data_IF_551664892850
#
_entry.id   IF_551664892850
#
_cell.length_a   1.000
_cell.length_b   1.000
_cell.length_c   1.000
_cell.angle_alpha   90.00
_cell.angle_beta   90.00
_cell.angle_gamma   90.00
#
_symmetry.space_group_name_H-M   'P 1'
#
loop_
_entity.id
_entity.type
_entity.pdbx_description
1 polymer ?
#
# COMPACT_ATOMS: atom_id res chain seq x y z
N UNK A 1 -30.56 -2.77 -30.73
CA UNK A 1 -31.73 -3.03 -30.94
C UNK A 1 -31.67 -3.22 -32.89
N UNK A 2 -31.96 -4.17 -33.52
CA UNK A 2 -31.38 -4.05 -34.68
C UNK A 2 -32.14 -3.61 -35.60
N UNK A 3 -32.25 -2.44 -36.70
CA UNK A 3 -32.46 -1.42 -37.47
C UNK A 3 -33.56 -2.22 -37.83
N UNK A 4 -33.73 -2.93 -38.22
CA UNK A 4 -35.41 -4.08 -38.67
C UNK A 4 -36.17 -3.95 -37.33
N UNK A 5 -35.68 -3.77 -36.09
CA UNK A 5 -37.04 -3.73 -35.05
C UNK A 5 -37.44 -2.07 -34.94
N UNK A 6 -36.75 -1.34 -35.02
CA UNK A 6 -36.55 0.55 -35.37
C UNK A 6 -37.92 0.62 -36.17
N UNK A 7 -37.15 0.09 -37.23
CA UNK A 7 -38.44 0.44 -38.61
C UNK A 7 -39.75 -0.25 -38.28
N UNK A 8 -39.73 -1.56 -37.84
CA UNK A 8 -41.36 -2.03 -37.60
C UNK A 8 -41.70 -1.53 -36.18
N UNK A 9 -41.49 -1.18 -35.59
CA UNK A 9 -41.59 -0.44 -34.07
C UNK A 9 -42.96 1.36 -34.53
N UNK A 10 -41.83 1.92 -35.70
CA UNK A 10 -42.67 3.07 -36.38
C UNK A 10 -43.59 2.68 -37.39
N UNK A 11 -43.42 1.74 -38.23
CA UNK A 11 -44.92 1.36 -39.02
C UNK A 11 -45.99 0.68 -37.91
N UNK A 12 -45.51 0.12 -37.15
CA UNK A 12 -46.49 -0.55 -35.76
C UNK A 12 -47.57 0.83 -35.22
N UNK A 13 -46.41 2.13 -34.76
CA UNK A 13 -47.00 2.95 -34.50
C UNK A 13 -47.65 4.20 -35.42
N UNK A 14 -47.66 4.18 -36.56
CA UNK A 14 -48.57 5.22 -37.67
C UNK A 14 -49.45 3.61 -37.98
N UNK A 15 -49.37 3.11 -37.86
CA UNK A 15 -50.75 2.06 -38.08
C UNK A 15 -51.82 2.16 -36.52
N UNK A 16 -51.05 2.49 -35.74
CA UNK A 16 -52.54 2.60 -34.38
C UNK A 16 -52.63 3.99 -34.43
N UNK A 17 -51.88 4.93 -34.46
CA UNK A 17 -52.82 6.32 -35.41
C UNK A 17 -53.60 6.22 -36.67
N UNK A 18 -53.60 5.52 -37.73
CA UNK A 18 -54.92 5.78 -38.36
C UNK A 18 -55.64 4.95 -37.86
N UNK A 19 -55.42 4.06 -37.15
CA UNK A 19 -57.16 3.00 -36.75
C UNK A 19 -57.62 4.17 -35.86
N UNK A 20 -56.84 4.55 -34.54
CA UNK A 20 -57.30 5.53 -33.82
C UNK A 20 -57.80 6.72 -34.41
N UNK A 21 -57.64 7.26 -35.61
CA UNK A 21 -58.42 8.65 -36.35
C UNK A 21 -59.18 7.88 -36.88
N UNK A 22 -59.49 6.46 -37.90
CA UNK A 22 -60.58 6.14 -38.78
C UNK A 22 -61.54 5.61 -37.44
N UNK A 23 -61.67 5.16 -36.20
CA UNK A 23 -62.79 4.79 -35.22
C UNK A 23 -63.53 5.73 -35.38
N UNK A 24 -63.93 7.18 -34.63
CA UNK A 24 -64.72 8.07 -34.91
C UNK A 24 -65.68 8.43 -35.88
N UNK A 25 -64.54 8.46 -37.23
CA UNK A 25 -65.37 8.54 -38.77
C UNK A 25 -65.99 7.30 -39.36
N UNK A 26 -65.78 5.72 -39.08
CA UNK A 26 -66.45 4.77 -38.70
C UNK A 26 -67.31 5.34 -38.27
N UNK A 27 -67.86 5.29 -36.91
CA UNK A 27 -68.76 5.14 -36.08
C UNK A 27 -69.75 6.47 -36.87
N UNK A 28 -69.41 7.67 -36.88
CA UNK A 28 -70.66 8.42 -38.05
C UNK A 28 -70.91 7.48 -39.01
N UNK A 29 -70.19 7.22 -39.91
CA UNK A 29 -70.93 6.62 -40.84
C UNK A 29 -71.53 5.28 -40.71
N UNK A 30 -71.46 4.43 -39.58
CA UNK A 30 -72.45 3.86 -39.34
C UNK A 30 -73.83 4.10 -38.63
N UNK A 31 -73.45 5.27 -37.86
CA UNK A 31 -75.42 5.18 -37.00
C UNK A 31 -75.84 6.56 -37.86
N UNK A 32 -75.18 7.40 -38.94
CA UNK A 32 -75.80 8.43 -39.57
C UNK A 32 -75.89 8.31 -41.12
N UNK A 33 -76.76 7.59 -41.66
CA UNK A 33 -77.33 6.98 -42.59
C UNK A 33 -78.14 7.99 -43.75
N UNK A 34 -76.99 9.39 -43.73
CA UNK A 34 -77.57 11.03 -44.80
C UNK A 34 -76.01 10.99 -45.70
N UNK A 35 -76.50 11.85 -46.37
CA UNK A 35 -76.09 12.67 -47.60
C UNK A 35 -74.92 13.58 -46.97
N UNK A 36 -73.42 13.62 -47.44
CA UNK A 36 -72.46 14.52 -47.06
C UNK A 36 -73.06 16.11 -46.65
N UNK A 37 -72.60 16.41 -46.11
CA UNK A 37 -73.44 17.72 -46.05
C UNK A 37 -72.35 18.66 -46.73
N UNK A 38 -73.71 19.57 -47.45
CA UNK A 38 -72.43 20.93 -48.66
C UNK A 38 -71.98 21.93 -47.77
N UNK A 39 -72.33 21.69 -46.41
CA UNK A 39 -71.99 23.14 -45.68
C UNK A 39 -70.85 23.05 -44.82
N UNK A 40 -70.15 23.71 -44.83
CA UNK A 40 -68.23 23.63 -44.55
C UNK A 40 -68.44 23.74 -43.01
N UNK A 41 -69.61 24.73 -42.70
CA UNK A 41 -69.75 24.57 -40.92
C UNK A 41 -70.01 23.45 -40.26
N UNK A 42 -70.88 22.39 -41.05
CA UNK A 42 -70.85 21.24 -40.24
C UNK A 42 -69.49 20.11 -40.17
N UNK A 43 -68.75 20.51 -41.41
CA UNK A 43 -67.38 19.83 -41.78
C UNK A 43 -66.33 19.88 -40.49
N UNK A 44 -66.60 22.16 -40.02
CA UNK A 44 -65.94 22.49 -39.06
C UNK A 44 -66.09 21.99 -37.70
N UNK A 45 -67.59 21.60 -37.39
CA UNK A 45 -68.24 21.05 -36.20
C UNK A 45 -67.35 19.29 -36.14
N UNK A 46 -67.47 19.24 -37.25
CA UNK A 46 -67.12 17.23 -37.43
C UNK A 46 -65.59 17.07 -36.71
N UNK A 47 -64.79 17.94 -37.73
CA UNK A 47 -63.24 17.89 -37.59
C UNK A 47 -63.30 18.20 -35.51
N UNK A 48 -64.17 19.30 -35.15
CA UNK A 48 -63.37 19.70 -34.14
C UNK A 48 -64.09 18.74 -32.91
N UNK A 49 -65.38 17.99 -33.23
CA UNK A 49 -65.38 16.40 -32.72
C UNK A 49 -64.51 15.89 -32.60
N UNK A 50 -64.31 15.33 -33.26
CA UNK A 50 -63.22 14.42 -33.90
C UNK A 50 -61.76 14.73 -33.14
N UNK A 51 -61.11 15.85 -33.78
CA UNK A 51 -59.96 16.27 -32.86
C UNK A 51 -59.74 16.55 -31.10
N UNK A 52 -61.27 16.63 -31.00
CA UNK A 52 -61.51 16.77 -29.34
C UNK A 52 -61.15 15.40 -28.83
N UNK A 53 -62.04 14.15 -29.22
CA UNK A 53 -62.43 12.88 -28.94
C UNK A 53 -60.32 12.54 -29.06
N UNK A 54 -60.32 12.44 -30.14
CA UNK A 54 -58.74 11.62 -30.43
C UNK A 54 -57.56 12.28 -29.55
N UNK A 55 -57.68 14.04 -29.34
CA UNK A 55 -56.51 14.45 -28.79
C UNK A 55 -57.08 13.97 -27.56
N UNK A 56 -58.50 13.77 -26.59
CA UNK A 56 -58.09 13.32 -25.31
C UNK A 56 -57.42 12.18 -25.08
N UNK A 57 -57.78 10.91 -26.10
CA UNK A 57 -57.31 9.96 -25.83
C UNK A 57 -55.95 9.69 -25.90
N UNK A 58 -55.37 10.39 -27.04
CA UNK A 58 -53.57 10.58 -27.27
C UNK A 58 -53.28 11.32 -26.17
N UNK A 59 -54.04 12.25 -25.38
CA UNK A 59 -53.28 12.63 -24.33
C UNK A 59 -53.20 11.98 -23.12
N UNK A 60 -54.22 10.92 -22.60
CA UNK A 60 -54.00 9.99 -21.94
C UNK A 60 -53.35 8.68 -21.84
N UNK A 61 -53.25 8.65 -23.61
CA UNK A 61 -52.33 7.54 -23.67
C UNK A 61 -50.21 8.21 -23.77
N UNK A 62 -50.41 9.40 -24.07
CA UNK A 62 -49.23 10.00 -23.59
C UNK A 62 -49.11 10.26 -21.92
N UNK A 63 -49.64 10.11 -21.05
CA UNK A 63 -49.28 10.03 -19.77
C UNK A 63 -49.09 9.00 -18.97
N UNK A 64 -50.20 7.86 -19.95
CA UNK A 64 -49.73 6.41 -19.21
C UNK A 64 -47.71 6.03 -19.85
N UNK A 65 -47.49 6.57 -21.15
CA UNK A 65 -46.23 6.11 -22.04
C UNK A 65 -45.46 6.77 -20.69
N UNK A 66 -45.96 7.90 -20.61
CA UNK A 66 -44.75 8.89 -19.41
C UNK A 66 -43.99 8.23 -18.51
N UNK A 67 -45.39 7.66 -17.83
CA UNK A 67 -45.70 6.99 -16.07
C UNK A 67 -45.01 5.69 -16.17
N UNK A 68 -44.87 5.23 -17.62
CA UNK A 68 -44.25 3.81 -17.72
C UNK A 68 -42.41 3.90 -18.18
N UNK A 69 -42.64 5.02 -18.12
CA UNK A 69 -41.16 5.69 -18.62
C UNK A 69 -40.13 5.73 -17.76
N UNK A 70 -41.11 6.82 -16.86
CA UNK A 70 -40.47 7.71 -15.45
C UNK A 70 -40.13 6.25 -14.92
N UNK A 71 -41.12 4.90 -14.40
CA UNK A 71 -40.85 3.63 -13.58
C UNK A 71 -39.63 3.39 -13.66
N UNK A 72 -39.49 2.83 -15.07
CA UNK A 72 -38.20 2.16 -15.98
C UNK A 72 -37.46 3.04 -15.73
N UNK A 73 -36.86 3.99 -15.59
CA UNK A 73 -35.87 5.32 -15.19
C UNK A 73 -35.27 5.07 -14.08
N UNK A 74 -36.55 5.58 -13.05
CA UNK A 74 -36.31 5.17 -11.64
C UNK A 74 -35.60 4.10 -11.38
N UNK A 75 -36.12 2.66 -11.93
CA UNK A 75 -35.61 1.51 -11.73
C UNK A 75 -33.91 1.24 -12.11
N UNK A 76 -33.85 1.67 -13.21
CA UNK A 76 -32.47 1.77 -13.85
C UNK A 76 -31.66 2.30 -13.29
N UNK A 77 -32.05 3.47 -12.71
CA UNK A 77 -31.57 4.81 -12.18
C UNK A 77 -30.70 4.10 -10.57
N UNK A 78 -31.66 3.23 -10.02
CA UNK A 78 -31.85 2.57 -8.34
C UNK A 78 -30.25 1.43 -8.70
N UNK A 79 -30.64 0.86 -9.91
CA UNK A 79 -29.40 0.01 -9.74
C UNK A 79 -28.37 0.14 -10.27
N UNK A 80 -27.85 1.13 -11.48
CA UNK A 80 -27.09 1.91 -11.69
C UNK A 80 -26.58 2.72 -10.54
N UNK A 81 -26.65 3.69 -9.27
CA UNK A 81 -26.49 4.01 -8.32
C UNK A 81 -25.84 2.82 -7.39
N UNK A 82 -26.62 1.64 -6.94
CA UNK A 82 -26.17 0.70 -6.51
C UNK A 82 -24.15 -0.06 -7.04
N UNK A 83 -24.85 0.02 -8.40
CA UNK A 83 -23.01 -0.82 -8.95
C UNK A 83 -22.05 0.44 -8.79
N UNK A 84 -22.70 1.68 -8.67
CA UNK A 84 -21.42 3.17 -8.56
C UNK A 84 -20.83 3.00 -7.18
N UNK A 85 -21.83 2.67 -6.33
CA UNK A 85 -21.51 2.50 -4.71
C UNK A 85 -20.63 1.70 -4.78
N UNK A 86 -20.94 0.58 -5.05
CA UNK A 86 -20.17 -0.67 -4.99
C UNK A 86 -19.00 -0.44 -5.44
N UNK A 87 -18.57 0.02 -6.96
CA UNK A 87 -17.74 0.52 -7.69
C UNK A 87 -16.44 1.30 -7.02
N UNK A 88 -17.08 2.65 -6.09
CA UNK A 88 -16.18 3.45 -4.91
C UNK A 88 -15.77 2.82 -3.68
N UNK A 89 -16.91 1.80 -2.89
CA UNK A 89 -16.18 0.61 -2.18
C UNK A 89 -15.08 -0.13 -2.59
N UNK A 90 -15.11 -0.91 -3.59
CA UNK A 90 -14.13 -1.56 -4.13
C UNK A 90 -13.09 -0.91 -4.48
N UNK A 91 -13.07 0.58 -4.89
CA UNK A 91 -12.09 1.56 -5.60
C UNK A 91 -11.01 2.15 -3.92
N UNK A 92 -11.68 2.10 -3.21
CA UNK A 92 -11.02 2.21 -1.60
C UNK A 92 -10.71 1.40 -1.56
N UNK A 93 -11.13 0.23 -0.94
CA UNK A 93 -10.05 -0.87 -0.57
C UNK A 93 -9.25 -1.12 -1.53
N UNK A 94 -8.84 -1.02 -2.75
CA UNK A 94 -7.80 -0.96 -3.23
C UNK A 94 -6.47 -0.09 -3.38
N UNK A 95 -7.39 1.07 -2.95
CA UNK A 95 -6.52 2.22 -2.59
C UNK A 95 -5.75 1.80 -1.41
N UNK A 96 -6.01 1.13 -0.13
CA UNK A 96 -5.89 0.99 0.64
C UNK A 96 -4.51 -0.30 0.46
N UNK A 97 -4.66 -1.11 -0.69
CA UNK A 97 -4.22 -2.33 -0.41
C UNK A 97 -3.07 -1.95 -1.07
N UNK A 98 -2.99 -0.94 -2.34
CA UNK A 98 -1.74 0.19 -3.09
C UNK A 98 -1.16 0.27 -2.24
N UNK A 99 -1.62 1.16 -1.04
CA UNK A 99 -0.67 1.81 0.23
C UNK A 99 -0.06 1.01 0.73
N UNK A 100 -0.26 -0.44 1.44
CA UNK A 100 0.15 -0.99 1.68
C UNK A 100 0.76 -1.45 1.35
N UNK A 101 1.11 -2.09 -0.24
CA UNK A 101 1.90 -2.69 -1.51
C UNK A 101 3.31 -1.56 -1.48
N UNK A 102 2.88 -0.22 -1.70
CA UNK A 102 3.45 0.73 -2.09
C UNK A 102 4.90 0.16 -0.69
N UNK A 103 4.48 0.69 0.08
CA UNK A 103 5.11 1.09 1.77
C UNK A 103 6.38 -0.16 1.89
N UNK A 104 5.55 -1.56 1.40
CA UNK A 104 6.79 -2.81 1.43
C UNK A 104 7.64 -2.78 0.17
N UNK A 105 7.42 -2.06 -0.82
CA UNK A 105 8.09 -2.08 -2.00
C UNK A 105 8.96 -1.31 -1.89
N UNK A 106 8.95 0.49 -1.04
CA UNK A 106 9.89 1.37 -0.94
C UNK A 106 10.87 0.88 -0.14
N UNK A 107 10.31 0.18 1.50
CA UNK A 107 11.53 -0.53 2.34
C UNK A 107 12.45 -1.53 1.53
N UNK A 108 11.63 -2.50 0.47
CA UNK A 108 12.65 -3.71 -0.33
C UNK A 108 13.91 -2.14 -1.07
N UNK A 109 13.26 -1.66 -1.99
CA UNK A 109 14.20 -0.76 -2.48
C UNK A 109 14.83 -0.31 -1.38
N UNK A 110 15.04 0.30 -0.02
CA UNK A 110 15.96 0.97 0.29
C UNK A 110 16.87 -0.08 1.24
N UNK A 111 16.21 -1.27 1.72
CA UNK A 111 16.83 -2.29 1.78
C UNK A 111 17.90 -2.68 0.33
N UNK A 112 17.33 -2.97 -0.34
CA UNK A 112 18.24 -3.18 -1.52
C UNK A 112 19.24 -2.48 -2.00
N UNK A 113 19.13 -0.70 -1.60
CA UNK A 113 20.30 -0.10 -1.81
C UNK A 113 21.27 0.03 -0.84
N UNK A 114 20.51 -0.49 0.67
CA UNK A 114 21.88 -0.31 1.71
C UNK A 114 22.71 -1.33 1.70
N UNK A 115 21.71 -3.00 0.63
CA UNK A 115 22.51 -3.94 0.65
C UNK A 115 23.72 -3.82 -0.43
N UNK A 116 23.25 -3.16 -1.56
CA UNK A 116 24.20 -2.89 -2.32
C UNK A 116 25.53 -1.73 -2.01
N UNK A 117 25.19 -0.80 -0.86
CA UNK A 117 26.32 0.20 -0.37
C UNK A 117 27.10 -1.04 0.81
N UNK A 118 27.05 -1.64 0.93
CA UNK A 118 27.40 -2.54 1.79
C UNK A 118 28.22 -3.61 1.25
N UNK A 119 27.34 -4.26 -0.14
CA UNK A 119 28.30 -5.04 -1.05
C UNK A 119 29.54 -4.31 -1.79
N UNK A 120 29.15 -3.17 -2.17
CA UNK A 120 30.65 -2.36 -2.67
C UNK A 120 31.22 -1.86 -2.10
N UNK A 121 31.50 -2.22 -0.32
CA UNK A 121 32.27 -1.46 0.43
C UNK A 121 33.70 -2.35 0.56
N UNK A 122 34.55 -1.56 0.68
CA UNK A 122 36.06 -2.03 0.94
C UNK A 122 36.61 -2.32 2.53
N UNK A 123 36.90 -2.88 3.16
CA UNK A 123 37.07 -3.32 4.69
C UNK A 123 38.77 -3.69 4.15
N UNK A 124 38.69 -2.96 5.97
CA UNK A 124 40.47 -3.02 6.09
C UNK A 124 40.73 -4.21 7.23
N UNK A 125 42.22 -4.18 7.38
CA UNK A 125 42.31 -4.92 8.70
C UNK A 125 43.00 -3.96 9.33
N UNK A 126 43.46 -3.70 10.99
CA UNK A 126 44.29 -2.97 11.14
C UNK A 126 45.37 -2.40 10.68
N UNK A 127 46.84 -3.28 9.97
CA UNK A 127 47.59 -3.07 9.00
C UNK A 127 47.20 -2.10 8.04
N UNK A 128 45.64 -2.27 7.44
CA UNK A 128 45.96 -1.39 6.56
C UNK A 128 45.20 -2.61 4.84
N UNK A 129 45.96 -3.41 4.89
CA UNK A 129 45.37 -4.34 4.18
C UNK A 129 44.14 -4.68 4.02
N UNK A 130 43.42 -4.75 2.63
CA UNK A 130 42.42 -5.42 2.28
C UNK A 130 41.80 -6.42 2.69
N UNK A 131 40.70 -6.32 2.75
CA UNK A 131 40.42 -8.02 3.49
C UNK A 131 38.73 -8.53 3.35
N UNK A 132 38.24 -9.52 2.62
CA UNK A 132 36.83 -9.66 2.91
C UNK A 132 35.66 -9.09 3.87
N UNK A 133 34.57 -8.93 3.78
CA UNK A 133 33.68 -8.79 4.59
C UNK A 133 33.67 -9.92 5.86
N UNK A 134 33.61 -10.95 5.37
CA UNK A 134 33.67 -12.20 6.15
C UNK A 134 34.42 -12.24 7.20
N UNK A 135 36.34 -11.97 6.38
CA UNK A 135 37.25 -12.00 7.53
C UNK A 135 37.42 -10.48 8.78
N UNK A 136 36.76 -9.57 7.94
CA UNK A 136 36.71 -8.22 8.92
C UNK A 136 35.23 -8.22 9.74
N UNK A 137 34.34 -9.41 9.72
CA UNK A 137 33.24 -9.57 10.36
C UNK A 137 33.75 -10.20 11.79
N UNK A 138 34.98 -11.06 11.19
CA UNK A 138 35.03 -12.14 12.32
C UNK A 138 35.92 -11.52 13.41
N UNK A 139 36.90 -10.52 12.76
CA UNK A 139 38.13 -10.00 13.43
C UNK A 139 37.24 -9.02 14.38
N UNK A 140 36.20 -8.02 14.20
CA UNK A 140 35.60 -7.32 14.63
C UNK A 140 35.00 -7.78 15.84
N UNK A 141 34.20 -8.99 15.75
CA UNK A 141 33.75 -9.97 16.67
C UNK A 141 34.96 -10.41 18.08
N UNK A 142 36.02 -11.05 17.40
CA UNK A 142 37.23 -11.05 18.27
C UNK A 142 37.56 -10.26 18.78
N UNK A 143 37.58 -8.90 18.41
CA UNK A 143 38.03 -7.98 19.35
C UNK A 143 37.19 -7.06 20.24
N UNK A 144 35.29 -7.78 19.89
CA UNK A 144 34.37 -7.44 20.98
C UNK A 144 34.49 -8.23 22.37
N UNK A 145 35.16 -9.65 21.82
CA UNK A 145 34.93 -10.17 23.16
C UNK A 145 36.17 -10.01 24.26
N UNK A 146 37.38 -9.61 23.18
CA UNK A 146 38.66 -8.90 23.81
C UNK A 146 38.06 -7.70 24.86
N UNK A 147 37.86 -6.83 24.06
CA UNK A 147 36.92 -5.52 24.74
C UNK A 147 36.44 -5.57 25.72
N UNK A 148 35.25 -6.24 25.88
CA UNK A 148 34.07 -6.83 27.15
C UNK A 148 34.92 -7.69 28.04
N UNK A 149 36.30 -8.42 28.33
CA UNK A 149 36.90 -9.14 29.08
C UNK A 149 37.43 -7.95 29.31
N UNK A 150 38.29 -6.85 28.68
CA UNK A 150 39.45 -5.96 29.13
C UNK A 150 38.71 -4.67 29.60
N UNK A 151 37.13 -4.66 29.84
CA UNK A 151 36.60 -3.36 31.03
C UNK A 151 35.58 -4.40 31.98
N UNK A 152 35.41 -5.80 31.97
CA UNK A 152 35.15 -5.97 33.22
C UNK A 152 35.81 -6.73 33.72
N UNK A 153 37.34 -6.53 32.82
CA UNK A 153 38.63 -7.36 34.42
C UNK A 153 39.26 -6.17 34.51
N UNK A 154 38.81 -4.81 34.79
CA UNK A 154 38.96 -3.76 35.17
C UNK A 154 39.30 -4.34 36.87
N UNK A 155 40.97 -3.69 37.86
CA UNK A 155 40.81 -4.04 38.85
C UNK A 155 39.99 -2.59 39.45
N UNK A 156 40.00 -1.34 38.62
CA UNK A 156 38.89 -0.34 39.36
C UNK A 156 37.19 -1.02 38.99
N UNK A 157 36.37 -1.38 40.30
CA UNK A 157 35.61 -1.89 40.21
C UNK A 157 33.78 -1.09 39.43
N UNK A 158 34.37 0.18 40.21
CA UNK A 158 33.79 1.06 39.64
C UNK A 158 33.62 1.54 38.15
N UNK A 159 35.04 0.95 37.26
CA UNK A 159 34.73 0.99 36.22
C UNK A 159 35.00 -0.16 35.24
N UNK A 160 34.07 -0.96 36.05
CA UNK A 160 33.65 -2.47 34.89
C UNK A 160 32.07 -1.89 34.00
N UNK A 161 32.43 -2.21 32.91
CA UNK A 161 31.07 -2.19 32.55
C UNK A 161 31.64 -3.14 31.24
N UNK A 162 30.02 -3.52 30.94
CA UNK A 162 30.12 -4.69 30.03
C UNK A 162 30.09 -3.87 28.63
N UNK A 163 28.69 -4.61 27.68
CA UNK A 163 28.36 -4.08 26.49
C UNK A 163 27.52 -2.82 26.35
N UNK A 164 28.08 -1.93 25.49
CA UNK A 164 27.57 -1.09 25.15
C UNK A 164 27.84 -0.34 23.67
N UNK A 165 26.87 0.40 22.82
CA UNK A 165 27.00 0.83 21.62
C UNK A 165 28.30 1.30 21.20
N UNK A 166 28.67 2.31 22.14
CA UNK A 166 30.04 3.27 22.30
C UNK A 166 31.26 2.30 21.66
N UNK A 167 31.39 0.98 22.30
CA UNK A 167 32.19 0.14 21.97
C UNK A 167 32.46 -0.95 20.67
N UNK A 168 31.47 -0.45 20.15
CA UNK A 168 31.39 -0.88 18.34
C UNK A 168 31.96 -0.09 18.09
N UNK A 169 31.69 1.07 18.18
CA UNK A 169 32.27 2.57 17.12
C UNK A 169 34.01 2.35 17.20
N UNK A 170 34.32 1.94 18.34
CA UNK A 170 35.76 2.33 18.76
C UNK A 170 36.30 1.21 17.96
N UNK A 171 35.88 -0.38 17.83
CA UNK A 171 36.17 -1.25 17.15
C UNK A 171 36.41 -0.83 15.92
N UNK A 172 35.42 -0.67 15.53
CA UNK A 172 35.18 0.38 13.93
C UNK A 172 36.61 1.12 13.29
N UNK A 173 36.64 2.25 14.43
CA UNK A 173 37.55 3.07 14.50
C UNK A 173 38.88 2.06 14.41
N UNK A 174 39.36 1.72 15.23
CA UNK A 174 40.71 0.23 15.08
C UNK A 174 40.80 -0.28 14.00
N UNK A 175 39.57 -1.37 13.43
CA UNK A 175 39.78 -1.34 12.15
C UNK A 175 39.28 -0.13 10.56
N UNK A 176 39.68 0.90 11.22
CA UNK A 176 39.86 1.99 9.72
C UNK A 176 38.84 1.70 8.94
N UNK A 177 37.32 1.42 9.66
CA UNK A 177 36.15 1.39 8.82
C UNK A 177 35.02 2.74 9.31
N UNK A 178 34.38 2.86 8.12
CA UNK A 178 33.71 4.04 8.62
C UNK A 178 32.13 4.03 7.70
N UNK A 179 30.97 4.09 8.05
CA UNK A 179 29.54 3.58 7.29
C UNK A 179 28.80 4.90 6.70
N UNK A 180 29.73 5.69 6.47
CA UNK A 180 28.85 7.28 6.30
C UNK A 180 27.51 7.29 5.08
N UNK A 181 28.09 6.31 3.73
CA UNK A 181 26.77 6.14 2.93
C UNK A 181 26.03 5.38 3.38
N UNK A 182 26.17 4.26 3.93
CA UNK A 182 25.36 3.21 4.79
C UNK A 182 24.51 3.47 5.76
N UNK A 183 24.99 4.43 6.75
CA UNK A 183 24.29 4.87 7.44
C UNK A 183 22.90 5.81 6.94
N UNK A 184 22.96 6.45 6.01
CA UNK A 184 21.71 7.33 5.65
C UNK A 184 21.01 6.39 4.60
N UNK A 185 21.56 5.66 4.24
CA UNK A 185 20.81 4.29 3.65
C UNK A 185 19.73 3.15 4.93
N UNK A 186 20.56 3.56 5.98
CA UNK A 186 20.15 3.04 7.17
C UNK A 186 18.74 3.39 7.61
N UNK A 187 19.40 4.84 7.82
CA UNK A 187 18.34 5.62 8.07
C UNK A 187 16.75 5.81 7.69
N UNK A 188 16.86 5.65 6.14
CA UNK A 188 15.71 5.47 5.31
C UNK A 188 14.85 4.40 5.77
N UNK A 189 15.15 3.31 5.72
CA UNK A 189 14.86 1.82 6.36
C UNK A 189 14.33 2.21 7.70
N UNK A 190 14.93 2.36 8.46
CA UNK A 190 14.36 2.85 9.96
C UNK A 190 13.51 3.81 10.44
N UNK A 191 13.46 5.34 9.57
CA UNK A 191 12.37 5.67 9.93
C UNK A 191 11.19 5.38 8.97
N UNK A 192 11.20 4.79 7.79
CA UNK A 192 10.15 4.14 7.23
C UNK A 192 8.93 3.09 8.07
N UNK A 193 10.12 2.44 8.85
CA UNK A 193 9.14 1.40 9.78
C UNK A 193 8.55 2.17 11.55
N UNK A 194 9.60 2.92 11.33
CA UNK A 194 9.02 3.98 13.04
C UNK A 194 8.06 4.90 12.60
N UNK A 195 7.66 5.59 11.22
CA UNK A 195 6.44 6.44 11.12
C UNK A 195 5.30 5.39 10.75
N UNK A 196 5.24 3.65 11.02
CA UNK A 196 4.48 3.47 10.29
C UNK A 196 3.49 3.10 11.51
N UNK A 197 2.25 3.76 11.22
CA UNK A 197 1.08 3.90 12.46
C UNK A 197 0.41 2.64 12.65
N UNK A 198 0.41 1.59 11.66
CA UNK A 198 -0.76 0.40 11.37
C UNK A 198 0.30 -0.93 12.09
N UNK A 199 -0.12 -1.32 13.05
CA UNK A 199 0.88 -2.61 14.03
C UNK A 199 0.97 -3.67 12.87
N UNK A 200 -0.15 -3.70 12.22
CA UNK A 200 -0.27 -5.27 11.66
C UNK A 200 1.46 -5.07 10.24
N UNK A 201 0.91 -4.06 9.26
CA UNK A 201 1.90 -3.52 8.50
C UNK A 201 3.09 -3.38 9.16
N UNK A 202 3.23 -2.76 10.01
CA UNK A 202 5.08 -2.19 10.85
C UNK A 202 5.56 -3.40 11.07
N UNK A 203 5.01 -4.72 11.79
CA UNK A 203 5.00 -5.90 12.18
C UNK A 203 6.03 -6.55 10.55
N UNK A 204 4.97 -6.44 9.56
CA UNK A 204 5.63 -7.36 8.64
C UNK A 204 6.52 -6.69 8.19
N UNK A 205 6.61 -5.16 7.83
CA UNK A 205 8.12 -4.26 7.70
C UNK A 205 9.50 -4.98 8.68
N UNK A 206 9.29 -5.09 9.62
CA UNK A 206 9.85 -5.05 10.59
C UNK A 206 10.34 -6.97 10.03
N UNK A 207 9.58 -7.65 9.71
CA UNK A 207 9.95 -8.66 9.58
C UNK A 207 10.63 -9.14 8.11
N UNK A 208 10.39 -8.05 7.16
CA UNK A 208 10.99 -7.92 5.60
C UNK A 208 12.75 -7.45 6.20
N UNK A 209 13.01 -6.84 6.86
CA UNK A 209 13.97 -6.05 7.15
C UNK A 209 14.78 -7.18 7.87
N UNK A 210 14.52 -7.67 8.90
CA UNK A 210 14.85 -8.65 9.37
C UNK A 210 15.18 -9.94 8.48
N UNK A 211 14.64 -10.40 7.70
CA UNK A 211 15.11 -11.24 6.59
C UNK A 211 15.82 -10.95 5.51
N UNK A 212 16.12 -9.89 4.83
CA UNK A 212 16.31 -9.35 3.51
C UNK A 212 18.14 -8.72 3.99
N UNK A 213 18.64 -8.90 5.09
CA UNK A 213 19.62 -7.86 5.07
C UNK A 213 20.90 -9.07 6.59
N UNK A 214 21.81 -8.78 6.01
CA UNK A 214 22.86 -9.71 6.81
C UNK A 214 23.22 -9.03 8.04
N UNK A 215 22.38 -9.59 9.15
CA UNK A 215 22.75 -9.88 10.71
C UNK A 215 24.03 -9.27 11.13
N UNK A 216 24.90 -9.77 10.74
CA UNK A 216 26.22 -9.63 11.23
C UNK A 216 26.83 -8.03 10.78
N UNK A 217 26.77 -7.52 9.63
CA UNK A 217 27.55 -6.23 9.31
C UNK A 217 26.67 -5.30 9.62
N UNK A 218 25.10 -5.54 9.62
CA UNK A 218 24.52 -4.74 10.37
C UNK A 218 24.60 -4.38 11.78
N UNK A 219 24.46 -5.24 12.45
CA UNK A 219 25.12 -4.74 13.98
C UNK A 219 26.42 -4.19 14.15
N UNK A 220 26.88 -4.02 13.45
CA UNK A 220 28.39 -3.10 13.47
C UNK A 220 27.79 -1.93 12.85
N UNK A 221 27.25 -1.46 11.83
CA UNK A 221 26.47 -0.49 11.16
C UNK A 221 25.34 0.41 12.45
N UNK A 222 24.92 -0.83 12.57
CA UNK A 222 23.75 0.01 13.79
C UNK A 222 24.88 0.89 15.32
N UNK A 223 25.63 0.24 15.49
CA UNK A 223 26.84 0.60 16.47
C UNK A 223 27.47 1.90 16.27
N UNK A 224 27.94 1.94 14.96
CA UNK A 224 28.26 2.93 14.35
C UNK A 224 27.45 4.51 14.01
N UNK A 225 26.35 4.02 13.62
CA UNK A 225 24.99 4.33 13.18
C UNK A 225 24.44 5.41 14.74
N UNK A 226 23.97 4.56 16.12
CA UNK A 226 23.71 5.17 17.09
C UNK A 226 24.89 6.41 17.86
N UNK A 227 25.98 6.33 17.13
CA UNK A 227 27.17 7.32 17.87
C UNK A 227 26.98 8.62 16.93
N UNK A 228 26.59 8.02 15.36
CA UNK A 228 26.61 9.33 14.52
C UNK A 228 25.80 9.76 13.65
N UNK A 229 24.65 9.09 13.85
CA UNK A 229 22.99 10.23 13.46
C UNK A 229 22.44 9.76 15.01
N UNK A 230 21.88 11.63 15.76
CA UNK A 230 20.76 11.71 16.81
C UNK A 230 19.75 11.00 16.66
N UNK A 231 19.32 11.09 15.35
CA UNK A 231 17.99 10.56 14.77
C UNK A 231 17.79 9.06 14.73
N UNK A 232 18.98 8.20 14.38
CA UNK A 232 19.02 6.78 14.71
C UNK A 232 18.94 6.22 16.34
N UNK A 233 19.62 7.29 16.92
CA UNK A 233 19.71 6.68 18.07
C UNK A 233 18.28 7.40 18.78
N UNK A 234 17.75 8.14 18.49
CA UNK A 234 16.27 8.51 18.91
C UNK A 234 15.15 7.25 18.45
N UNK A 235 15.69 6.45 17.46
CA UNK A 235 14.48 5.72 17.00
C UNK A 235 15.24 4.60 17.06
N UNK A 236 16.51 3.99 17.83
CA UNK A 236 16.44 2.92 18.35
C UNK A 236 16.01 3.05 19.89
N UNK A 237 16.55 4.02 21.06
CA UNK A 237 15.93 4.04 22.15
C UNK A 237 14.26 4.02 22.24
N UNK A 238 13.52 4.27 21.23
CA UNK A 238 12.48 4.21 21.36
C UNK A 238 12.11 2.64 20.61
N UNK A 239 12.55 2.03 20.82
CA UNK A 239 12.12 0.61 19.69
C UNK A 239 13.23 -0.36 19.62
N UNK A 240 14.66 -0.27 20.41
CA UNK A 240 15.08 -1.23 20.85
C UNK A 240 15.18 -2.71 20.60
N UNK A 241 13.99 -3.13 21.27
CA UNK A 241 13.34 -4.67 20.74
C UNK A 241 13.14 -5.44 19.72
N UNK A 242 13.19 -4.61 18.45
CA UNK A 242 12.19 -4.66 17.37
C UNK A 242 13.57 -4.24 16.08
N UNK A 243 13.69 -3.49 16.32
CA UNK A 243 14.82 -2.85 15.50
C UNK A 243 16.51 -3.06 15.44
N UNK A 244 16.83 -3.21 16.37
CA UNK A 244 18.21 -3.36 16.93
C UNK A 244 18.55 -4.89 16.39
N UNK A 245 19.26 -5.05 15.43
CA UNK A 245 20.20 -6.36 15.25
C UNK A 245 20.87 -6.88 16.88
N UNK A 246 20.81 -7.42 17.44
CA UNK A 246 21.60 -8.53 18.36
C UNK A 246 22.04 -9.76 17.78
N UNK A 247 22.94 -10.18 17.41
CA UNK A 247 22.85 -11.29 16.49
C UNK A 247 23.78 -12.68 17.58
N UNK A 248 23.65 -13.40 16.99
CA UNK A 248 23.76 -14.59 18.27
C UNK A 248 25.55 -15.07 18.72
N UNK A 249 25.96 -14.43 17.20
CA UNK A 249 27.41 -14.39 17.27
C UNK A 249 27.79 -13.13 18.56
N UNK A 250 27.34 -11.92 18.10
CA UNK A 250 27.56 -11.00 19.20
C UNK A 250 27.29 -10.98 20.58
N UNK A 251 25.97 -11.52 20.94
CA UNK A 251 25.43 -12.70 21.96
C UNK A 251 26.66 -13.30 22.76
N UNK A 252 26.98 -14.29 21.89
CA UNK A 252 28.09 -15.47 22.53
C UNK A 252 29.51 -14.87 23.04
N UNK A 253 29.88 -13.56 21.99
CA UNK A 253 31.43 -13.30 21.93
C UNK A 253 31.11 -12.09 23.27
N UNK A 254 30.40 -11.58 23.80
CA UNK A 254 29.97 -10.85 24.79
C UNK A 254 29.62 -11.68 26.02
N UNK A 255 29.09 -12.83 25.85
CA UNK A 255 29.01 -13.49 27.14
C UNK A 255 30.61 -14.31 27.81
N UNK A 256 31.55 -14.62 26.28
CA UNK A 256 32.62 -15.30 26.54
C UNK A 256 33.47 -14.20 27.23
N UNK A 257 32.94 -13.31 26.83
CA UNK A 257 34.13 -11.86 27.71
C UNK A 257 34.15 -11.30 28.98
N UNK A 258 32.72 -11.80 29.45
CA UNK A 258 32.28 -11.45 30.76
C UNK A 258 32.66 -12.88 31.28
N UNK A 259 32.37 -13.99 30.83
CA UNK A 259 32.71 -15.50 31.80
C UNK A 259 34.05 -14.98 32.01
N UNK A 260 34.85 -14.66 30.98
CA UNK A 260 36.58 -14.98 31.10
C UNK A 260 36.90 -14.29 32.30
N UNK A 261 36.10 -12.44 32.19
CA UNK A 261 36.16 -12.31 33.12
C UNK A 261 36.33 -12.54 34.52
N UNK A 262 34.97 -12.72 34.81
CA UNK A 262 33.90 -13.37 35.88
C UNK A 262 35.23 -14.42 36.50
N UNK A 263 35.64 -15.41 35.80
CA UNK A 263 36.46 -16.05 36.11
C UNK A 263 37.90 -16.23 36.14
N UNK A 264 38.49 -14.74 35.96
CA UNK A 264 39.76 -14.28 35.98
C UNK A 264 40.77 -14.87 35.15
N UNK A 265 40.19 -15.53 34.30
CA UNK A 265 40.47 -15.76 32.62
C UNK A 265 41.25 -14.73 31.93
N UNK A 266 42.56 -15.24 31.56
CA UNK A 266 43.15 -14.63 29.91
C UNK A 266 41.92 -14.12 29.14
N UNK A 267 42.85 -13.16 28.47
CA UNK A 267 41.65 -12.89 27.02
C UNK A 267 41.04 -14.01 26.46
N UNK A 268 39.61 -13.44 25.88
CA UNK A 268 39.17 -15.01 24.99
C UNK A 268 39.93 -14.74 23.56
N UNK A 269 40.28 -15.78 22.66
CA UNK A 269 40.69 -16.15 21.74
C UNK A 269 41.96 -15.81 21.74
N UNK A 270 42.73 -15.65 22.57
CA UNK A 270 44.14 -15.93 22.75
C UNK A 270 44.76 -16.61 22.76
N UNK A 271 44.87 -17.52 21.55
CA UNK A 271 46.27 -18.71 21.06
C UNK A 271 47.02 -17.58 20.26
N UNK A 272 47.67 -16.84 20.76
CA UNK A 272 49.08 -17.00 20.23
C UNK A 272 49.95 -18.03 21.12
N UNK A 273 50.45 -19.09 20.64
CA UNK A 273 51.64 -19.86 21.26
C UNK A 273 51.54 -21.88 21.12
N UNK A 274 51.61 -21.58 19.85
CA UNK A 274 52.19 -23.14 19.51
C UNK A 274 52.63 -23.26 17.82
#
# INVERSE_FOLDING_TARGET
MSKIKKYALWLLVLCIIVVVSAIPAIVFFINFSGDLSSDSSKWADFGSYMSGTTGSLLSALSILALIYTLFKTSQDNKASHELTMKSIEKAEFQTKIMEREFRINLLRSYISNLNRSLADKIFYDVNGNKITQSSFVSECYRRLGISIWARMSNTIVENRCGFDFYLLSSILSDCKTTFQSETKSLFYVLDLIYRCNDDELKTLLIKTYHSDIDEDIVFWLNGYAYIHNSHIQEIFEKNMGSLLFITERAANEINIGTEHADKNLGPPHNKQGT
#
